data_IF_315674087498
#
_entry.id   IF_315674087498
#
_cell.length_a   1.000
_cell.length_b   1.000
_cell.length_c   1.000
_cell.angle_alpha   90.00
_cell.angle_beta   90.00
_cell.angle_gamma   90.00
#
_symmetry.space_group_name_H-M   'P 1'
#
loop_
_entity.id
_entity.type
_entity.pdbx_description
1 polymer ?
#
# COMPACT_ATOMS: atom_id res chain seq x y z
N UNK A 1 -37.00 11.58 17.62
CA UNK A 1 -36.66 13.46 17.46
C UNK A 1 -34.95 13.44 17.16
N UNK A 2 -34.61 12.50 16.11
CA UNK A 2 -32.75 12.67 16.31
C UNK A 2 -32.62 13.96 15.44
N UNK A 3 -31.28 14.60 16.31
CA UNK A 3 -31.03 15.59 15.68
C UNK A 3 -29.90 15.40 15.05
N UNK A 4 -29.84 15.29 14.16
CA UNK A 4 -29.06 15.27 12.59
C UNK A 4 -28.01 16.46 13.25
N UNK A 5 -26.60 16.25 13.06
CA UNK A 5 -25.20 16.89 13.15
C UNK A 5 -25.21 17.65 11.46
N UNK A 6 -24.86 18.77 11.70
CA UNK A 6 -24.84 19.81 10.49
C UNK A 6 -23.26 19.14 9.80
N UNK A 7 -23.83 18.94 8.76
CA UNK A 7 -22.71 18.41 7.29
C UNK A 7 -21.83 20.09 7.05
N UNK A 8 -21.05 19.79 7.64
CA UNK A 8 -19.64 21.00 7.73
C UNK A 8 -19.06 21.14 6.13
N UNK A 9 -20.00 21.92 5.06
CA UNK A 9 -19.23 22.78 4.47
C UNK A 9 -18.52 21.84 3.49
N UNK A 10 -18.82 21.42 1.85
CA UNK A 10 -18.07 21.25 0.98
C UNK A 10 -18.53 22.03 -0.21
N UNK A 11 -18.50 23.18 0.02
CA UNK A 11 -18.75 24.54 -0.74
C UNK A 11 -17.17 25.51 -0.87
N UNK A 12 -16.43 25.09 -1.28
CA UNK A 12 -15.13 26.10 -1.32
C UNK A 12 -15.10 25.55 -3.10
N UNK A 13 -15.81 26.21 -3.97
CA UNK A 13 -15.40 25.77 -5.58
C UNK A 13 -14.04 26.10 -5.78
N UNK A 14 -12.76 25.67 -5.91
CA UNK A 14 -12.06 25.80 -5.99
C UNK A 14 -11.69 26.42 -7.41
N UNK A 15 -11.26 27.51 -7.79
CA UNK A 15 -11.33 28.12 -9.02
C UNK A 15 -9.84 27.01 -9.93
N UNK A 16 -10.35 26.45 -11.25
CA UNK A 16 -10.18 25.77 -12.39
C UNK A 16 -8.59 26.46 -12.63
N UNK A 17 -7.91 25.71 -12.45
CA UNK A 17 -6.36 26.62 -13.14
C UNK A 17 -6.31 26.93 -15.05
N UNK A 18 -5.93 28.01 -14.90
CA UNK A 18 -5.70 28.27 -16.60
C UNK A 18 -4.53 27.55 -17.07
N UNK A 19 -4.50 26.97 -18.33
CA UNK A 19 -4.22 25.81 -18.54
C UNK A 19 -3.02 26.39 -20.44
N UNK A 20 -2.14 26.42 -20.23
CA UNK A 20 -1.63 27.17 -21.46
C UNK A 20 -1.36 25.98 -22.18
N UNK A 21 -2.09 25.72 -23.43
CA UNK A 21 -2.43 24.51 -24.37
C UNK A 21 -0.93 23.92 -24.97
N UNK A 22 -0.27 23.05 -24.58
CA UNK A 22 1.14 22.35 -25.14
C UNK A 22 0.55 22.26 -26.46
N UNK A 23 1.94 22.85 -27.11
CA UNK A 23 1.92 22.12 -28.19
C UNK A 23 2.09 21.07 -28.99
N UNK A 24 2.17 20.09 -27.78
CA UNK A 24 2.03 18.42 -28.20
C UNK A 24 0.76 17.73 -27.76
N UNK A 25 0.75 18.58 -27.33
CA UNK A 25 -0.95 18.22 -26.88
C UNK A 25 -2.02 18.43 -27.54
N UNK A 26 -1.67 19.82 -28.64
CA UNK A 26 -2.22 19.93 -30.11
C UNK A 26 -2.05 19.05 -30.84
N UNK A 27 -0.79 18.87 -31.16
CA UNK A 27 -0.22 17.98 -32.22
C UNK A 27 -0.90 16.57 -32.41
N UNK A 28 -0.90 16.13 -31.00
CA UNK A 28 -1.33 14.82 -30.66
C UNK A 28 -3.10 14.65 -31.10
N UNK A 29 -3.42 15.60 -30.76
CA UNK A 29 -5.20 15.84 -31.03
C UNK A 29 -4.94 15.59 -32.74
N UNK A 30 -4.22 16.38 -33.25
CA UNK A 30 -3.84 16.72 -35.00
C UNK A 30 -3.95 15.34 -35.39
N UNK A 31 -2.89 14.55 -34.85
CA UNK A 31 -2.14 12.90 -35.16
C UNK A 31 -3.42 12.10 -35.50
N UNK A 32 -4.11 12.26 -34.18
CA UNK A 32 -5.34 10.88 -33.51
C UNK A 32 -6.59 11.22 -34.69
N UNK A 33 -6.97 12.56 -35.18
CA UNK A 33 -7.53 12.86 -36.25
C UNK A 33 -7.52 12.65 -37.40
N UNK A 34 -5.79 12.52 -37.76
CA UNK A 34 -5.44 12.37 -39.23
C UNK A 34 -5.49 10.82 -39.98
N UNK A 35 -5.18 9.72 -38.06
CA UNK A 35 -5.69 8.13 -38.23
C UNK A 35 -7.53 7.96 -38.61
N UNK A 36 -8.03 8.53 -38.92
CA UNK A 36 -9.74 8.53 -38.47
C UNK A 36 -10.73 8.79 -39.52
N UNK A 37 -11.45 8.30 -40.04
CA UNK A 37 -12.21 7.89 -41.17
C UNK A 37 -13.47 9.06 -40.75
N UNK A 38 -13.71 9.66 -41.81
CA UNK A 38 -14.70 11.09 -41.77
C UNK A 38 -16.26 10.60 -41.29
N UNK A 39 -16.55 11.25 -40.31
CA UNK A 39 -17.67 11.09 -39.07
C UNK A 39 -17.03 10.47 -37.59
N UNK A 40 -15.66 10.10 -37.62
CA UNK A 40 -15.43 9.47 -36.50
C UNK A 40 -14.32 10.76 -35.42
N UNK A 41 -14.81 10.71 -34.34
CA UNK A 41 -14.22 11.59 -33.23
C UNK A 41 -13.70 11.31 -32.17
N UNK A 42 -13.03 11.88 -31.84
CA UNK A 42 -12.16 11.92 -30.70
C UNK A 42 -13.01 13.08 -29.33
N UNK A 43 -13.38 11.79 -28.75
CA UNK A 43 -14.41 12.59 -27.58
C UNK A 43 -13.17 12.95 -25.70
N UNK A 44 -13.08 13.85 -25.73
CA UNK A 44 -13.36 14.84 -24.24
C UNK A 44 -14.51 14.62 -23.72
N UNK A 45 -14.58 14.94 -22.36
CA UNK A 45 -15.02 15.63 -21.59
C UNK A 45 -15.92 16.36 -21.95
N UNK A 46 -17.26 16.46 -21.97
CA UNK A 46 -17.71 18.14 -22.59
C UNK A 46 -18.03 18.03 -23.82
N UNK A 47 -17.07 17.52 -24.80
CA UNK A 47 -17.16 18.23 -25.96
C UNK A 47 -16.18 16.59 -26.88
N UNK A 48 -16.66 16.81 -28.43
CA UNK A 48 -15.85 15.77 -29.41
C UNK A 48 -15.43 16.61 -30.53
N UNK A 49 -14.35 15.96 -31.19
CA UNK A 49 -13.16 16.77 -32.19
C UNK A 49 -13.20 15.97 -33.25
N UNK A 50 -14.02 15.96 -34.69
CA UNK A 50 -13.97 15.36 -35.96
C UNK A 50 -13.55 16.02 -36.50
N UNK A 51 -12.84 15.57 -38.08
CA UNK A 51 -12.87 15.75 -39.22
C UNK A 51 -13.95 15.35 -40.00
N UNK A 52 -14.14 16.46 -41.09
CA UNK A 52 -15.23 16.15 -42.24
C UNK A 52 -15.08 16.86 -43.77
N UNK A 53 -15.22 16.60 -44.65
CA UNK A 53 -15.01 16.90 -46.06
C UNK A 53 -14.65 18.59 -46.49
N UNK A 54 -15.03 19.55 -45.25
CA UNK A 54 -15.16 20.92 -44.85
C UNK A 54 -14.14 21.24 -44.46
N UNK A 55 -13.24 20.67 -43.33
CA UNK A 55 -12.06 20.71 -42.42
C UNK A 55 -12.37 20.45 -40.77
N UNK A 56 -11.92 20.61 -40.21
CA UNK A 56 -12.40 20.34 -38.30
C UNK A 56 -13.47 20.81 -37.77
N UNK A 57 -14.07 19.79 -36.83
CA UNK A 57 -15.15 20.15 -36.23
C UNK A 57 -15.15 19.84 -34.87
N UNK A 58 -15.79 20.49 -34.45
CA UNK A 58 -15.74 21.14 -32.34
C UNK A 58 -17.17 20.99 -31.95
N UNK A 59 -17.99 19.58 -31.48
CA UNK A 59 -19.52 19.40 -31.00
C UNK A 59 -19.24 19.79 -29.18
N UNK A 60 -19.81 20.75 -29.02
CA UNK A 60 -20.25 21.09 -27.43
C UNK A 60 -20.94 20.28 -26.10
N UNK A 61 -20.99 19.27 -27.33
CA UNK A 61 -22.45 17.60 -26.45
C UNK A 61 -23.40 18.86 -25.40
N UNK A 62 -24.44 19.43 -26.58
CA UNK A 62 -25.15 20.10 -25.94
C UNK A 62 -25.57 21.20 -26.80
N UNK A 63 -25.04 21.80 -27.36
CA UNK A 63 -25.20 23.02 -28.60
C UNK A 63 -24.85 22.34 -30.07
N UNK A 64 -24.85 23.61 -30.46
CA UNK A 64 -24.73 23.27 -32.70
C UNK A 64 -23.13 23.13 -32.44
N UNK A 65 -22.73 22.39 -33.25
CA UNK A 65 -21.70 21.91 -33.87
C UNK A 65 -21.27 22.45 -35.00
N UNK A 66 -19.50 23.46 -34.50
CA UNK A 66 -18.85 24.23 -35.43
C UNK A 66 -18.27 23.05 -36.54
N UNK A 67 -18.96 23.78 -37.42
CA UNK A 67 -17.97 22.77 -38.73
C UNK A 67 -16.96 24.10 -39.91
N UNK A 68 -16.39 22.90 -40.34
CA UNK A 68 -15.53 23.82 -41.50
C UNK A 68 -14.12 24.27 -40.99
N UNK A 69 -13.86 24.36 -40.21
CA UNK A 69 -12.73 24.78 -38.86
C UNK A 69 -11.20 24.67 -39.80
N UNK A 70 -10.73 25.84 -39.67
CA UNK A 70 -9.40 25.72 -40.07
C UNK A 70 -8.42 25.22 -39.01
N UNK A 71 -7.23 24.26 -38.96
CA UNK A 71 -6.30 24.21 -38.03
C UNK A 71 -5.92 25.35 -36.68
N UNK A 72 -5.82 26.46 -37.01
CA UNK A 72 -5.88 27.71 -36.36
C UNK A 72 -7.27 27.63 -35.59
N UNK A 73 -8.64 28.08 -36.45
CA UNK A 73 -9.66 27.83 -35.47
C UNK A 73 -9.77 26.68 -34.30
N UNK A 74 -9.72 25.76 -35.13
CA UNK A 74 -9.30 24.73 -33.90
C UNK A 74 -8.45 24.58 -32.76
N UNK A 75 -7.53 25.20 -32.85
CA UNK A 75 -6.55 25.27 -31.83
C UNK A 75 -7.02 26.10 -30.81
N UNK A 76 -7.63 27.61 -31.45
CA UNK A 76 -8.08 28.60 -30.56
C UNK A 76 -9.69 27.70 -29.79
N UNK A 77 -10.18 27.21 -30.36
CA UNK A 77 -11.42 26.26 -29.98
C UNK A 77 -10.88 25.23 -28.53
N UNK A 78 -9.77 24.55 -29.27
CA UNK A 78 -9.26 23.39 -28.07
C UNK A 78 -8.08 24.28 -26.74
N UNK A 79 -7.62 25.46 -26.65
CA UNK A 79 -7.12 26.60 -25.99
C UNK A 79 -8.32 26.88 -24.97
N UNK A 80 -9.40 27.27 -25.42
CA UNK A 80 -10.31 27.56 -24.60
C UNK A 80 -11.21 26.51 -23.68
N UNK A 81 -10.76 25.20 -23.57
CA UNK A 81 -11.16 23.74 -23.10
C UNK A 81 -9.19 23.09 -22.99
N UNK A 82 -8.31 23.86 -22.93
CA UNK A 82 -7.30 23.16 -22.50
C UNK A 82 -7.31 22.05 -21.15
N UNK A 83 -7.72 22.60 -20.23
CA UNK A 83 -8.03 20.93 -18.94
C UNK A 83 -8.56 19.82 -19.50
N UNK A 84 -9.64 19.90 -20.08
CA UNK A 84 -9.91 18.87 -21.02
C UNK A 84 -9.13 18.06 -22.26
N UNK A 85 -8.25 18.92 -22.79
CA UNK A 85 -7.62 18.29 -23.74
C UNK A 85 -6.12 17.70 -23.38
N UNK A 86 -5.75 18.25 -21.98
CA UNK A 86 -4.68 18.25 -21.41
C UNK A 86 -4.83 16.96 -20.57
N UNK A 87 -5.80 16.59 -20.18
CA UNK A 87 -6.68 15.76 -19.58
C UNK A 87 -6.60 13.90 -20.41
N UNK A 88 -7.28 14.69 -21.41
CA UNK A 88 -6.97 13.48 -22.86
C UNK A 88 -5.71 12.94 -22.96
N UNK A 89 -4.69 14.27 -23.48
CA UNK A 89 -3.33 14.01 -23.42
C UNK A 89 -2.36 13.43 -22.58
N UNK A 90 -2.79 13.93 -20.91
CA UNK A 90 -1.92 13.15 -20.21
C UNK A 90 -2.43 11.36 -20.25
N UNK A 91 -3.82 10.94 -20.38
CA UNK A 91 -3.97 9.59 -20.07
C UNK A 91 -3.83 8.21 -21.55
N UNK A 92 -4.06 9.33 -22.80
CA UNK A 92 -4.08 8.43 -24.22
C UNK A 92 -2.28 8.03 -24.40
N UNK A 93 -1.98 9.19 -23.87
CA UNK A 93 -0.95 9.73 -25.14
C UNK A 93 0.72 9.32 -24.10
N UNK A 94 0.66 10.20 -22.51
CA UNK A 94 1.80 10.15 -21.52
C UNK A 94 1.48 8.67 -20.77
N UNK A 95 0.16 8.57 -20.02
CA UNK A 95 0.28 7.13 -19.52
C UNK A 95 -0.24 5.90 -20.26
N UNK A 96 -1.10 6.21 -21.64
CA UNK A 96 -1.36 5.23 -22.49
C UNK A 96 -2.33 3.85 -22.20
N UNK A 97 -1.94 2.86 -22.29
CA UNK A 97 -3.15 1.45 -22.66
C UNK A 97 -3.66 1.31 -20.88
N UNK A 98 -4.88 0.94 -21.45
CA UNK A 98 -5.98 0.40 -19.94
C UNK A 98 -4.82 -0.65 -19.11
N UNK A 99 -5.00 -0.38 -17.92
CA UNK A 99 -4.16 -1.33 -16.97
C UNK A 99 -3.69 -0.53 -15.60
N UNK A 100 -2.86 -1.42 -14.75
CA UNK A 100 -2.80 -0.91 -13.34
C UNK A 100 -1.90 0.20 -13.03
N UNK A 101 -1.26 1.26 -13.83
CA UNK A 101 -0.76 2.03 -14.15
C UNK A 101 -1.92 3.08 -14.05
N UNK A 102 -2.66 2.98 -15.17
CA UNK A 102 -3.63 4.10 -15.35
C UNK A 102 -4.43 4.36 -14.48
N UNK A 103 -5.22 3.10 -14.52
CA UNK A 103 -6.28 2.88 -12.98
C UNK A 103 -6.11 3.34 -11.64
N UNK A 104 -4.77 3.25 -11.35
CA UNK A 104 -3.94 3.77 -10.04
C UNK A 104 -3.77 5.26 -9.97
N UNK A 105 -3.27 6.00 -10.95
CA UNK A 105 -2.77 7.22 -11.40
C UNK A 105 -4.45 7.78 -11.43
N UNK A 106 -5.26 7.89 -11.97
CA UNK A 106 -6.41 7.66 -11.94
C UNK A 106 -7.03 8.20 -10.39
N UNK A 107 -6.88 7.22 -9.57
CA UNK A 107 -7.71 6.86 -8.35
C UNK A 107 -6.93 7.85 -7.60
N UNK A 108 -5.36 8.38 -7.39
CA UNK A 108 -4.74 9.26 -6.79
C UNK A 108 -5.55 10.58 -7.43
N UNK A 109 -5.62 10.97 -8.44
CA UNK A 109 -6.34 12.06 -8.97
C UNK A 109 -7.49 12.30 -8.24
N UNK A 110 -8.19 10.96 -8.36
CA UNK A 110 -9.61 11.41 -8.48
C UNK A 110 -10.30 10.23 -7.53
N UNK A 111 -11.13 10.20 -6.68
CA UNK A 111 -11.57 9.26 -5.55
C UNK A 111 -13.29 8.78 -6.26
N UNK A 112 -13.83 9.90 -6.68
CA UNK A 112 -14.96 10.12 -6.59
C UNK A 112 -16.06 10.36 -8.01
N UNK A 113 -15.25 10.10 -9.29
CA UNK A 113 -15.69 10.57 -10.70
C UNK A 113 -16.05 11.93 -10.57
N UNK A 114 -15.15 12.88 -10.58
CA UNK A 114 -15.56 14.08 -10.68
C UNK A 114 -15.51 14.77 -12.53
N UNK A 115 -15.52 15.88 -12.56
CA UNK A 115 -15.64 16.57 -13.85
C UNK A 115 -13.84 16.70 -14.09
N UNK A 116 -13.50 16.82 -14.58
CA UNK A 116 -12.48 17.59 -15.69
C UNK A 116 -12.01 18.94 -15.22
N UNK A 117 -12.94 19.40 -14.71
CA UNK A 117 -13.10 21.05 -13.92
C UNK A 117 -12.73 20.98 -12.37
N UNK A 118 -13.65 19.82 -11.47
CA UNK A 118 -12.93 19.81 -10.40
C UNK A 118 -12.40 19.32 -9.85
N UNK A 119 -11.78 18.42 -10.59
CA UNK A 119 -10.05 17.61 -11.04
C UNK A 119 -8.85 18.41 -10.77
N UNK A 120 -9.44 19.33 -11.94
CA UNK A 120 -7.92 20.32 -11.57
C UNK A 120 -8.07 21.39 -10.98
N UNK A 121 -9.17 21.51 -9.97
CA UNK A 121 -9.06 22.92 -9.62
C UNK A 121 -8.56 21.94 -7.83
N UNK A 122 -9.25 20.50 -7.74
CA UNK A 122 -8.42 19.86 -6.53
C UNK A 122 -7.28 19.47 -6.75
N UNK A 123 -6.19 19.41 -7.69
CA UNK A 123 -5.27 19.12 -8.63
C UNK A 123 -3.89 20.41 -8.46
N UNK A 124 -4.93 21.72 -8.76
CA UNK A 124 -3.64 22.86 -7.92
C UNK A 124 -4.10 23.13 -6.85
N UNK A 125 -4.59 22.50 -6.11
CA UNK A 125 -4.21 22.38 -4.55
C UNK A 125 -3.79 21.44 -3.83
N UNK A 126 -3.06 19.99 -4.60
CA UNK A 126 -2.27 19.33 -4.53
C UNK A 126 -3.27 18.27 -3.73
N UNK A 127 -3.76 16.62 -4.31
CA UNK A 127 -4.87 15.99 -3.98
C UNK A 127 -3.63 14.84 -3.24
N UNK A 128 -3.78 14.55 -1.82
CA UNK A 128 -3.74 13.48 -1.00
C UNK A 128 -3.75 12.57 -1.07
N UNK A 129 -3.35 11.19 -0.83
CA UNK A 129 -3.27 9.85 -1.09
C UNK A 129 -2.20 8.48 0.00
N UNK A 130 -3.19 8.27 0.71
CA UNK A 130 -1.86 7.20 1.26
C UNK A 130 -2.21 6.04 0.42
N UNK A 131 -0.87 5.26 0.87
CA UNK A 131 -0.82 3.59 0.26
C UNK A 131 0.47 2.72 0.99
N UNK A 132 0.00 2.58 1.70
CA UNK A 132 0.87 1.62 2.67
C UNK A 132 1.29 3.28 3.90
N UNK A 133 2.41 2.78 4.32
CA UNK A 133 3.09 3.83 4.55
C UNK A 133 4.03 5.00 3.61
N UNK A 134 3.15 5.16 2.71
CA UNK A 134 3.19 6.08 1.66
C UNK A 134 2.17 7.63 1.87
N UNK A 135 3.05 9.05 1.55
CA UNK A 135 2.70 9.76 1.02
C UNK A 135 2.30 10.15 -0.27
N UNK A 136 1.58 10.11 -1.61
CA UNK A 136 1.02 10.20 -2.78
C UNK A 136 0.81 11.85 -2.90
N UNK A 137 1.24 13.07 -2.67
CA UNK A 137 0.53 14.47 -3.49
C UNK A 137 0.57 14.13 -5.14
N UNK A 138 -0.51 14.39 -5.63
CA UNK A 138 -0.80 14.67 -6.96
C UNK A 138 -1.01 16.26 -7.21
N UNK A 139 -0.29 16.92 -8.04
CA UNK A 139 -0.68 18.46 -8.29
C UNK A 139 -0.70 18.42 -9.97
N UNK A 140 -1.11 19.27 -10.51
CA UNK A 140 -0.85 19.95 -11.82
C UNK A 140 -0.08 21.20 -12.40
N UNK A 141 0.73 21.38 -13.24
CA UNK A 141 1.60 22.02 -13.47
C UNK A 141 0.20 23.12 -14.57
N UNK A 142 0.88 24.17 -14.99
CA UNK A 142 0.19 25.52 -16.18
C UNK A 142 -0.14 25.02 -17.19
N UNK A 143 0.79 24.08 -17.96
CA UNK A 143 0.81 22.99 -18.86
C UNK A 143 -0.08 22.04 -18.74
N UNK A 144 -0.81 21.56 -17.80
CA UNK A 144 -1.62 20.70 -17.38
C UNK A 144 -0.45 19.11 -17.28
N UNK A 145 0.71 19.44 -17.07
CA UNK A 145 0.88 18.14 -17.01
C UNK A 145 1.18 17.73 -15.41
N UNK A 146 0.73 16.56 -15.07
CA UNK A 146 0.86 15.77 -13.70
C UNK A 146 1.93 15.54 -13.05
N UNK A 147 2.12 15.80 -11.43
CA UNK A 147 3.46 15.90 -10.68
C UNK A 147 3.05 14.84 -9.77
N UNK A 148 3.97 14.08 -8.90
CA UNK A 148 3.30 13.48 -7.97
C UNK A 148 4.87 13.88 -7.22
N UNK A 149 4.50 13.82 -6.15
CA UNK A 149 5.56 13.73 -5.07
C UNK A 149 5.36 12.50 -3.84
N UNK A 150 5.78 11.43 -3.73
CA UNK A 150 6.23 10.41 -3.25
C UNK A 150 7.38 10.75 -2.54
N UNK A 151 6.49 10.60 -0.94
CA UNK A 151 7.22 10.48 0.61
C UNK A 151 6.43 9.86 1.49
N UNK A 152 7.76 9.04 2.79
CA UNK A 152 7.00 8.13 3.73
C UNK A 152 5.64 9.57 4.83
N UNK A 153 4.37 8.18 4.81
CA UNK A 153 3.96 9.37 5.98
C UNK A 153 4.02 10.15 7.13
N UNK A 154 5.10 9.99 7.08
CA UNK A 154 5.44 10.68 8.87
C UNK A 154 6.06 11.54 8.58
N UNK A 155 6.36 11.90 7.42
CA UNK A 155 6.66 13.38 6.22
C UNK A 155 5.71 13.97 5.78
N UNK A 156 4.84 14.24 5.83
CA UNK A 156 4.13 14.72 4.83
C UNK A 156 4.15 16.34 5.20
N UNK A 157 4.19 16.56 6.14
CA UNK A 157 4.45 18.15 6.83
C UNK A 157 5.70 18.43 6.40
N UNK A 158 6.57 17.43 5.98
CA UNK A 158 7.89 18.03 6.05
C UNK A 158 8.49 18.68 4.84
N UNK A 159 9.42 19.58 4.79
CA UNK A 159 9.85 20.38 3.23
C UNK A 159 10.55 19.60 2.95
N UNK A 160 10.78 19.63 1.64
CA UNK A 160 11.33 19.07 0.74
C UNK A 160 12.71 19.17 1.02
N UNK A 161 13.51 20.27 1.39
CA UNK A 161 14.51 20.78 1.54
C UNK A 161 15.21 20.23 2.99
N UNK A 162 14.46 19.32 3.79
CA UNK A 162 15.01 18.84 4.95
C UNK A 162 14.77 17.36 4.81
N UNK A 163 14.44 16.93 3.55
CA UNK A 163 14.38 16.02 3.24
C UNK A 163 15.65 15.07 2.52
N UNK A 164 16.13 14.00 2.07
CA UNK A 164 16.92 13.46 0.94
C UNK A 164 16.23 13.31 -0.13
N UNK A 165 16.46 14.01 -0.90
CA UNK A 165 15.28 13.99 -2.34
C UNK A 165 16.42 12.83 -3.24
N UNK A 166 15.23 12.05 -3.95
CA UNK A 166 15.44 11.84 -5.46
C UNK A 166 14.83 11.53 -6.63
N UNK A 167 15.52 11.44 -7.42
CA UNK A 167 14.63 11.60 -8.64
C UNK A 167 14.35 10.41 -9.76
N UNK A 168 15.44 9.50 -9.58
CA UNK A 168 15.13 8.59 -10.30
C UNK A 168 14.53 7.39 -9.31
N UNK A 169 13.77 6.57 -9.99
CA UNK A 169 13.07 5.27 -9.40
C UNK A 169 13.40 4.31 -8.58
N UNK A 170 14.59 4.20 -9.41
CA UNK A 170 15.39 3.04 -8.91
C UNK A 170 15.93 3.12 -7.58
N UNK A 171 16.49 4.43 -7.11
CA UNK A 171 16.77 4.73 -6.44
C UNK A 171 16.17 3.99 -4.86
N UNK A 172 14.86 3.89 -4.92
CA UNK A 172 14.23 3.28 -3.77
C UNK A 172 14.77 1.78 -3.62
N UNK A 173 15.16 1.20 -4.23
CA UNK A 173 15.74 -0.12 -3.97
C UNK A 173 16.82 0.06 -2.40
N UNK A 174 17.27 1.26 -2.52
CA UNK A 174 18.16 1.18 -1.34
C UNK A 174 17.38 1.74 -0.07
N UNK A 175 16.34 2.41 -0.39
CA UNK A 175 15.06 2.48 1.39
C UNK A 175 14.58 1.95 1.15
N UNK A 176 14.31 1.03 0.44
CA UNK A 176 13.47 -0.14 1.14
C UNK A 176 14.64 -1.63 1.36
N UNK A 177 15.44 -1.29 1.26
CA UNK A 177 16.02 -2.35 1.71
C UNK A 177 16.07 -2.78 3.30
N UNK A 178 16.67 -1.42 4.11
CA UNK A 178 16.74 -1.53 5.66
C UNK A 178 15.53 -1.08 6.06
N UNK A 179 15.29 -0.99 7.42
CA UNK A 179 14.51 -0.17 8.17
C UNK A 179 15.30 0.97 9.02
N UNK A 180 14.49 1.95 9.51
CA UNK A 180 15.39 2.61 10.24
C UNK A 180 16.41 2.27 11.31
N UNK A 181 16.47 1.55 11.57
CA UNK A 181 17.72 0.72 12.48
C UNK A 181 18.88 -0.22 11.56
N UNK A 182 18.66 -0.07 9.92
CA UNK A 182 19.74 -0.93 9.54
C UNK A 182 19.31 -2.29 9.63
N UNK A 183 18.13 -3.00 9.63
CA UNK A 183 17.92 -4.44 9.45
C UNK A 183 17.44 -4.50 8.26
N UNK A 184 17.75 -5.97 7.60
CA UNK A 184 17.42 -6.09 6.26
C UNK A 184 15.53 -6.18 6.47
N UNK A 185 14.74 -6.17 5.37
CA UNK A 185 13.28 -5.71 5.15
C UNK A 185 13.15 -6.72 4.70
N UNK A 186 12.96 -8.16 4.66
CA UNK A 186 12.53 -9.53 3.73
C UNK A 186 11.35 -9.12 3.23
N UNK A 187 10.04 -8.84 4.01
CA UNK A 187 8.72 -8.23 4.10
C UNK A 187 8.54 -6.97 3.16
N UNK A 188 8.65 -6.49 2.23
CA UNK A 188 8.59 -4.60 1.65
C UNK A 188 7.50 -4.06 2.26
N UNK A 189 6.15 -4.76 2.65
CA UNK A 189 5.16 -4.37 3.15
C UNK A 189 5.01 -4.60 4.80
N UNK A 190 6.20 -4.65 4.99
CA UNK A 190 5.72 -4.53 7.28
C UNK A 190 5.65 -3.23 7.29
N UNK A 191 5.43 -2.88 8.08
CA UNK A 191 5.10 -1.37 8.66
C UNK A 191 6.69 -0.67 9.21
N UNK A 192 7.38 -0.78 8.31
CA UNK A 192 8.81 -0.39 8.87
C UNK A 192 9.84 0.06 7.77
N UNK A 193 8.66 1.09 6.86
CA UNK A 193 10.05 1.36 5.67
C UNK A 193 10.30 3.05 6.78
N UNK A 194 11.70 3.34 6.50
CA UNK A 194 12.26 4.23 7.04
C UNK A 194 11.61 5.51 6.49
N UNK A 195 11.49 6.45 7.03
CA UNK A 195 11.18 7.70 6.59
C UNK A 195 12.53 8.87 6.04
N UNK A 196 11.92 10.26 6.29
CA UNK A 196 13.87 11.30 5.72
C UNK A 196 14.07 11.12 4.72
N UNK A 197 13.21 10.76 3.45
CA UNK A 197 13.51 10.93 2.14
C UNK A 197 11.92 11.29 1.10
N UNK A 198 12.33 11.61 0.02
CA UNK A 198 11.26 12.24 -0.96
C UNK A 198 11.63 12.18 -2.69
N UNK A 199 10.87 11.51 -3.17
CA UNK A 199 10.55 11.82 -4.48
C UNK A 199 9.92 12.96 -4.41
N UNK A 200 10.17 14.13 -5.47
CA UNK A 200 9.87 15.20 -5.75
C UNK A 200 9.27 15.44 -7.05
N UNK A 201 8.16 16.26 -7.45
CA UNK A 201 8.10 16.47 -8.93
C UNK A 201 7.66 15.11 -10.07
N UNK A 202 7.78 13.77 -9.60
CA UNK A 202 7.40 13.12 -10.49
C UNK A 202 6.76 12.87 -11.61
N UNK A 203 6.97 12.20 -12.78
CA UNK A 203 5.80 12.25 -13.92
C UNK A 203 5.24 10.78 -13.43
N UNK A 204 4.23 10.51 -14.41
CA UNK A 204 3.45 9.39 -14.72
C UNK A 204 3.73 8.53 -13.58
N UNK A 205 4.76 8.24 -15.05
CA UNK A 205 5.55 6.75 -14.93
C UNK A 205 6.19 6.62 -13.71
N UNK A 206 6.93 7.67 -13.26
CA UNK A 206 8.49 7.54 -12.24
C UNK A 206 7.51 7.18 -11.20
N UNK A 207 6.39 8.24 -11.04
CA UNK A 207 5.60 7.62 -9.33
C UNK A 207 5.06 6.48 -9.55
N UNK A 208 4.46 5.70 -10.79
CA UNK A 208 4.27 4.02 -10.70
C UNK A 208 5.38 3.10 -10.39
N UNK A 209 6.42 3.53 -10.95
CA UNK A 209 7.58 2.66 -11.21
C UNK A 209 8.39 2.84 -9.80
N UNK A 210 8.58 4.08 -8.63
CA UNK A 210 8.88 4.43 -7.82
C UNK A 210 7.64 3.52 -6.71
N UNK A 211 6.86 3.35 -6.40
CA UNK A 211 5.46 2.77 -5.81
C UNK A 211 5.89 1.29 -6.03
N UNK A 212 5.83 0.85 -7.21
CA UNK A 212 5.96 -0.75 -7.18
C UNK A 212 7.45 -1.37 -7.02
N UNK A 213 8.52 -0.02 -6.55
CA UNK A 213 9.50 -0.57 -6.32
C UNK A 213 9.57 -0.79 -4.62
N UNK A 214 8.60 0.33 -3.92
CA UNK A 214 8.59 -0.03 -2.93
C UNK A 214 7.85 -0.93 -1.82
N UNK A 215 7.02 -0.82 -2.78
CA UNK A 215 5.36 -1.96 -2.53
C UNK A 215 5.11 -2.70 -4.17
N UNK A 216 6.15 -3.65 -4.08
CA UNK A 216 6.17 -4.39 -5.58
C UNK A 216 4.73 -5.50 -5.49
N UNK A 217 3.81 -5.16 -6.93
CA UNK A 217 2.88 -5.71 -7.32
C UNK A 217 1.63 -5.58 -6.69
N UNK A 218 1.40 -4.11 -5.19
CA UNK A 218 0.80 -4.25 -4.89
C UNK A 218 -0.80 -3.49 -6.02
N UNK A 219 0.04 -2.46 -6.58
CA UNK A 219 -1.28 -1.74 -7.75
C UNK A 219 -1.61 -2.82 -8.67
N UNK A 220 -1.09 -3.92 -9.26
CA UNK A 220 -1.06 -4.72 -9.77
C UNK A 220 -2.52 -5.63 -9.21
N UNK A 221 -2.40 -5.96 -7.79
CA UNK A 221 -3.22 -6.78 -7.21
C UNK A 221 -4.42 -5.60 -6.62
N UNK A 222 -4.08 -4.85 -6.61
CA UNK A 222 -5.40 -4.05 -6.38
C UNK A 222 -5.96 -3.51 -7.06
N UNK A 223 -5.58 -3.21 -8.99
CA UNK A 223 -6.28 -3.65 -10.24
C UNK A 223 -7.19 -5.01 -10.17
N UNK A 224 -6.32 -5.93 -9.95
CA UNK A 224 -7.29 -6.87 -10.16
C UNK A 224 -8.35 -7.32 -9.41
N UNK A 225 -8.37 -6.90 -7.86
CA UNK A 225 -9.36 -7.21 -6.77
C UNK A 225 -10.76 -6.07 -7.78
N UNK A 226 -10.72 -4.63 -8.13
CA UNK A 226 -11.40 -4.36 -8.53
C UNK A 226 -11.98 -4.49 -9.59
N UNK A 227 -11.39 -5.41 -10.93
CA UNK A 227 -11.86 -5.99 -12.12
C UNK A 227 -12.76 -7.24 -11.38
N UNK A 228 -12.45 -7.91 -10.55
CA UNK A 228 -12.92 -8.89 -10.14
C UNK A 228 -12.48 -10.08 -10.30
N UNK A 229 -10.91 -9.92 -10.94
CA UNK A 229 -10.08 -10.90 -11.44
C UNK A 229 -8.80 -11.25 -10.51
N UNK A 230 -8.89 -11.24 -8.88
CA UNK A 230 -7.90 -10.99 -8.65
C UNK A 230 -7.73 -12.72 -8.32
N UNK A 231 -6.74 -13.34 -8.07
CA UNK A 231 -6.56 -14.61 -8.36
C UNK A 231 -5.92 -15.34 -7.06
N UNK A 232 -6.77 -15.31 -5.88
CA UNK A 232 -6.59 -15.59 -4.57
C UNK A 232 -6.11 -16.99 -4.55
N UNK A 233 -5.02 -17.30 -3.71
CA UNK A 233 -4.34 -18.82 -3.53
C UNK A 233 -4.47 -19.25 -1.83
N UNK A 234 -5.61 -19.99 -1.86
CA UNK A 234 -6.07 -20.15 -0.41
C UNK A 234 -4.16 -21.15 0.58
N UNK A 235 -4.62 -21.16 1.18
CA UNK A 235 -3.73 -21.48 2.52
C UNK A 235 -3.47 -23.01 1.95
N UNK A 236 -4.05 -24.19 2.08
CA UNK A 236 -4.11 -25.52 1.16
C UNK A 236 -3.05 -25.48 0.15
N UNK A 237 -3.92 -24.96 -0.65
CA UNK A 237 -2.85 -24.79 -1.96
C UNK A 237 -1.64 -24.55 -1.83
N UNK A 238 -1.29 -23.42 -0.99
CA UNK A 238 0.26 -22.84 -1.16
C UNK A 238 1.02 -23.68 0.01
N UNK A 239 0.17 -25.02 0.50
CA UNK A 239 1.28 -25.45 1.17
C UNK A 239 1.44 -27.11 0.35
N UNK A 240 -0.25 -26.99 -0.58
CA UNK A 240 0.73 -28.34 -0.97
C UNK A 240 1.69 -28.34 -2.50
N UNK A 241 2.04 -27.27 -2.46
CA UNK A 241 3.08 -26.92 -3.01
C UNK A 241 4.77 -26.79 -2.90
N UNK A 242 4.63 -26.78 -1.41
CA UNK A 242 6.02 -27.17 -0.99
C UNK A 242 6.39 -27.91 -0.34
N UNK A 243 7.82 -28.29 -0.68
CA UNK A 243 8.77 -29.06 -1.05
C UNK A 243 10.24 -29.25 -0.12
N UNK A 244 10.89 -30.23 -0.39
CA UNK A 244 12.38 -30.40 0.76
C UNK A 244 12.02 -29.87 2.20
N UNK A 245 12.69 -29.08 2.85
CA UNK A 245 12.76 -28.79 4.22
C UNK A 245 11.25 -28.43 4.53
N UNK A 246 10.49 -27.06 3.55
CA UNK A 246 9.51 -26.88 3.69
C UNK A 246 8.16 -27.55 3.83
N UNK A 247 8.27 -28.98 3.12
CA UNK A 247 7.41 -30.01 3.33
C UNK A 247 6.60 -30.37 4.31
N UNK A 248 7.47 -29.74 5.71
CA UNK A 248 6.87 -30.46 6.60
C UNK A 248 5.49 -29.72 7.44
N UNK A 249 5.57 -28.94 6.48
CA UNK A 249 3.92 -27.93 7.13
C UNK A 249 2.96 -28.63 6.59
N UNK A 250 2.97 -29.66 5.38
CA UNK A 250 1.96 -30.30 5.13
C UNK A 250 1.69 -31.32 5.67
N UNK A 251 2.48 -31.83 6.80
CA UNK A 251 2.09 -33.04 7.82
C UNK A 251 0.91 -32.40 9.03
N UNK A 252 1.16 -31.20 9.24
CA UNK A 252 0.02 -30.74 10.42
C UNK A 252 -0.80 -30.38 9.59
N UNK A 253 -0.96 -30.05 7.98
CA UNK A 253 -2.46 -29.72 7.63
C UNK A 253 -3.40 -30.98 7.41
N UNK A 254 -3.70 -31.85 8.33
CA UNK A 254 -4.26 -32.75 8.44
C UNK A 254 -5.40 -32.85 9.40
N UNK A 255 -6.57 -31.69 9.50
CA UNK A 255 -7.33 -31.49 10.03
C UNK A 255 -7.34 -31.05 11.82
N UNK A 256 -6.06 -31.18 12.10
CA UNK A 256 -5.79 -30.66 13.51
C UNK A 256 -5.20 -29.06 12.98
N UNK A 257 -5.02 -28.73 11.57
CA UNK A 257 -4.19 -27.34 11.45
C UNK A 257 -4.95 -26.28 11.17
N UNK A 258 -6.41 -26.16 11.27
CA UNK A 258 -7.21 -24.98 11.26
C UNK A 258 -6.73 -24.38 12.33
N UNK A 259 -6.99 -24.30 13.01
CA UNK A 259 -5.97 -23.76 14.63
C UNK A 259 -4.30 -22.91 14.41
N UNK A 260 -3.68 -23.93 13.75
CA UNK A 260 -2.80 -23.93 13.72
C UNK A 260 -2.31 -22.35 12.49
N UNK A 261 -3.03 -22.12 11.25
CA UNK A 261 -3.46 -21.30 10.50
C UNK A 261 -3.73 -20.00 11.16
N UNK A 262 -5.06 -20.36 11.63
CA UNK A 262 -5.42 -18.99 12.46
C UNK A 262 -4.56 -18.23 13.10
N UNK A 263 -3.54 -18.88 14.51
CA UNK A 263 -2.54 -18.44 15.17
C UNK A 263 -1.33 -18.08 14.05
N UNK A 264 -1.20 -18.55 12.76
CA UNK A 264 -0.03 -18.08 11.85
C UNK A 264 -0.80 -16.89 11.48
N UNK A 265 -1.89 -16.73 11.06
CA UNK A 265 -2.27 -15.94 10.32
C UNK A 265 -2.79 -14.58 11.58
N UNK A 266 -2.69 -14.65 12.62
CA UNK A 266 -2.82 -13.59 13.51
C UNK A 266 -1.18 -13.24 14.14
N UNK A 267 -0.48 -13.89 14.10
CA UNK A 267 1.10 -14.03 14.52
C UNK A 267 1.74 -12.87 12.86
N UNK A 268 1.02 -13.52 11.93
CA UNK A 268 2.18 -12.55 10.67
C UNK A 268 1.34 -11.81 9.51
N UNK A 269 0.05 -11.89 9.75
CA UNK A 269 -0.98 -10.24 8.69
C UNK A 269 -1.26 -9.85 9.53
N UNK A 270 -1.17 -9.41 10.71
CA UNK A 270 -2.18 -8.14 11.60
C UNK A 270 -1.60 -7.05 10.73
N UNK A 271 -2.39 -6.31 10.66
CA UNK A 271 -1.88 -4.45 10.34
C UNK A 271 -0.69 -3.98 11.03
N UNK A 272 -0.22 -4.38 12.40
CA UNK A 272 1.61 -4.25 12.74
C UNK A 272 2.33 -4.72 12.22
N UNK A 273 2.13 -6.19 11.21
CA UNK A 273 3.11 -6.58 10.64
C UNK A 273 3.50 -6.75 8.70
N UNK A 274 2.20 -6.30 8.78
CA UNK A 274 1.94 -6.17 6.77
C UNK A 274 0.86 -4.81 6.97
N UNK A 275 0.97 -4.39 5.60
CA UNK A 275 0.15 -3.19 5.18
C UNK A 275 -0.90 -3.70 4.07
N UNK A 276 -0.61 -5.28 4.13
CA UNK A 276 -1.32 -6.38 2.67
C UNK A 276 -2.97 -6.66 3.34
N UNK A 277 -3.94 -6.34 2.98
CA UNK A 277 -5.25 -6.74 3.58
C UNK A 277 -5.41 -8.52 2.93
N UNK A 278 -5.16 -9.16 3.91
CA UNK A 278 -5.41 -11.07 3.70
C UNK A 278 -6.35 -10.85 3.09
N UNK A 279 -7.10 -11.48 1.46
CA UNK A 279 -7.83 -12.21 1.17
C UNK A 279 -7.20 -13.61 0.86
N UNK A 280 -6.50 -14.43 1.13
CA UNK A 280 -6.54 -15.86 1.30
C UNK A 280 -6.98 -16.89 2.72
N UNK A 281 -7.78 -17.18 2.61
CA UNK A 281 -8.41 -18.20 3.30
C UNK A 281 -8.14 -19.65 3.78
N UNK A 282 -8.50 -20.22 4.68
CA UNK A 282 -7.73 -21.33 4.82
C UNK A 282 -7.80 -22.75 3.71
N UNK A 283 -8.95 -22.45 2.99
CA UNK A 283 -9.48 -23.12 1.57
C UNK A 283 -10.79 -22.23 1.19
N UNK A 284 -11.14 -22.47 -0.61
CA UNK A 284 -12.19 -21.96 -1.07
C UNK A 284 -13.64 -21.91 -0.45
N UNK A 285 -13.37 -22.99 0.98
CA UNK A 285 -15.02 -23.45 1.63
C UNK A 285 -14.93 -22.99 2.94
N UNK A 286 -13.80 -22.76 3.37
CA UNK A 286 -13.38 -22.28 5.24
C UNK A 286 -12.56 -21.18 5.62
N UNK A 287 -13.69 -20.16 5.34
CA UNK A 287 -12.47 -19.12 5.82
C UNK A 287 -11.83 -18.92 7.55
N UNK A 288 -11.18 -17.89 7.59
CA UNK A 288 -10.12 -18.14 9.20
C UNK A 288 -10.86 -17.79 9.72
N UNK A 289 -11.05 -17.82 11.21
CA UNK A 289 -11.62 -17.08 12.44
C UNK A 289 -11.04 -15.78 12.55
N UNK A 290 -9.49 -15.19 12.64
CA UNK A 290 -8.90 -14.10 12.14
C UNK A 290 -9.24 -12.98 11.41
N UNK A 291 -8.85 -12.15 11.39
CA UNK A 291 -9.44 -10.78 10.50
C UNK A 291 -8.27 -11.08 9.04
N UNK A 292 -8.45 -10.18 8.11
CA UNK A 292 -7.61 -9.94 7.23
C UNK A 292 -6.67 -8.54 7.27
N UNK A 293 -7.00 -8.07 8.08
CA UNK A 293 -6.49 -6.55 8.29
C UNK A 293 -7.43 -5.35 7.40
N UNK A 294 -6.94 -4.03 7.75
CA UNK A 294 -7.74 -3.39 6.89
C UNK A 294 -7.06 -2.54 5.07
N UNK A 295 -5.79 -2.93 5.71
CA UNK A 295 -4.86 -2.72 4.11
C UNK A 295 -5.44 -2.43 2.82
N UNK A 296 -5.01 -1.22 2.20
CA UNK A 296 -5.75 -0.72 1.07
C UNK A 296 -5.08 -1.54 -0.08
N UNK A 297 -4.31 -2.71 -0.07
CA UNK A 297 -4.38 -3.56 -1.21
C UNK A 297 -4.23 -4.73 -1.04
N UNK A 298 -4.32 -5.67 -1.68
CA UNK A 298 -5.07 -7.41 -1.14
C UNK A 298 -3.53 -8.13 -1.13
N UNK A 299 -3.72 -8.74 -0.08
CA UNK A 299 -2.72 -10.15 -0.19
C UNK A 299 -3.29 -11.34 -0.91
N UNK A 300 -2.97 -11.95 -2.04
CA UNK A 300 -3.52 -12.80 -2.66
C UNK A 300 -3.12 -14.55 -1.86
N UNK A 301 -2.00 -14.51 -1.54
CA UNK A 301 -1.32 -15.80 -0.95
C UNK A 301 -0.40 -15.82 -0.09
N UNK A 302 -0.32 -16.48 1.08
CA UNK A 302 0.73 -16.69 2.01
C UNK A 302 2.17 -16.42 1.50
N UNK A 303 2.27 -14.95 2.02
CA UNK A 303 3.92 -14.84 1.94
C UNK A 303 5.34 -15.75 1.93
N UNK A 304 6.51 -15.95 1.47
CA UNK A 304 7.42 -16.62 2.25
C UNK A 304 8.24 -16.61 3.57
N UNK A 305 7.23 -15.26 4.37
CA UNK A 305 7.36 -15.27 5.68
C UNK A 305 7.14 -16.28 6.74
N UNK A 306 5.42 -16.25 5.96
CA UNK A 306 4.09 -16.61 6.63
C UNK A 306 4.99 -18.34 6.39
N UNK A 307 4.96 -18.68 5.06
CA UNK A 307 5.31 -20.34 5.06
C UNK A 307 6.99 -20.40 5.84
N UNK A 308 8.09 -19.72 6.24
CA UNK A 308 9.39 -19.63 7.04
C UNK A 308 8.36 -19.70 7.91
N UNK A 309 7.54 -19.03 8.64
CA UNK A 309 6.85 -18.97 10.38
C UNK A 309 6.68 -20.51 10.41
N UNK A 310 5.54 -20.70 9.75
CA UNK A 310 4.61 -21.59 9.84
C UNK A 310 5.61 -23.16 10.07
N UNK A 311 6.65 -23.61 8.81
CA UNK A 311 7.75 -24.48 8.98
C UNK A 311 8.36 -24.29 10.81
N UNK A 312 8.40 -23.25 11.31
CA UNK A 312 9.06 -23.13 12.65
C UNK A 312 8.23 -23.96 13.62
N UNK A 313 6.95 -22.97 13.13
CA UNK A 313 6.12 -23.63 14.28
C UNK A 313 5.40 -24.75 14.25
N UNK A 314 4.62 -25.40 13.21
CA UNK A 314 4.49 -26.70 12.80
C UNK A 314 5.65 -27.87 13.62
N UNK A 315 7.07 -27.32 13.82
CA UNK A 315 8.01 -28.31 14.28
C UNK A 315 7.91 -27.73 16.04
N UNK A 316 7.83 -26.83 16.40
CA UNK A 316 7.36 -26.44 17.79
C UNK A 316 5.93 -27.44 18.73
N UNK A 317 4.79 -27.28 17.65
CA UNK A 317 4.10 -27.42 18.27
C UNK A 317 3.78 -29.12 18.16
N UNK A 318 4.67 -29.74 17.28
CA UNK A 318 4.95 -31.23 17.11
C UNK A 318 6.17 -31.71 18.74
N UNK A 319 6.37 -30.92 19.47
CA UNK A 319 6.75 -31.21 20.59
C UNK A 319 5.37 -31.81 21.79
N UNK A 320 5.88 -32.78 22.60
CA UNK A 320 4.69 -32.92 23.60
C UNK A 320 4.93 -32.16 24.45
N UNK A 321 3.66 -31.54 24.90
CA UNK A 321 3.14 -30.73 25.79
C UNK A 321 3.94 -30.82 27.33
N UNK A 322 4.82 -30.36 27.83
CA UNK A 322 5.34 -30.80 29.57
C UNK A 322 4.60 -29.89 30.52
N UNK A 323 4.51 -30.28 31.51
CA UNK A 323 4.40 -29.24 33.01
C UNK A 323 5.66 -28.97 33.27
N UNK A 324 5.76 -27.51 33.55
CA UNK A 324 7.02 -26.47 34.65
C UNK A 324 6.40 -26.18 35.30
N UNK A 325 6.76 -26.30 37.02
CA UNK A 325 5.89 -25.87 38.24
C UNK A 325 7.36 -24.98 38.60
N UNK A 326 6.90 -23.65 38.88
CA UNK A 326 7.52 -22.69 40.02
C UNK A 326 6.89 -21.35 40.29
N UNK A 327 7.56 -20.89 41.45
CA UNK A 327 6.32 -20.01 41.92
C UNK A 327 6.53 -18.68 41.41
N UNK A 328 5.43 -17.83 41.20
CA UNK A 328 5.79 -16.27 40.93
C UNK A 328 4.35 -15.34 42.08
N UNK A 329 5.04 -14.09 42.30
CA UNK A 329 4.29 -13.45 42.76
C UNK A 329 3.20 -12.89 41.78
N UNK A 330 2.01 -12.35 42.06
CA UNK A 330 0.56 -11.82 41.05
C UNK A 330 1.61 -10.85 39.90
N UNK A 331 2.09 -9.64 40.59
CA UNK A 331 3.02 -8.83 40.19
C UNK A 331 3.94 -9.30 39.68
N UNK A 332 4.69 -10.22 39.19
CA UNK A 332 5.80 -10.92 38.76
C UNK A 332 5.52 -11.75 37.52
N UNK A 333 4.17 -12.31 37.73
CA UNK A 333 3.26 -13.05 36.57
C UNK A 333 2.80 -11.99 35.50
N UNK A 334 2.43 -10.85 36.39
CA UNK A 334 1.88 -9.77 34.90
C UNK A 334 2.64 -9.33 34.53
N UNK A 335 4.43 -9.61 35.15
CA UNK A 335 5.22 -8.74 34.33
C UNK A 335 5.77 -9.61 33.44
N UNK A 336 5.44 -10.83 33.39
CA UNK A 336 6.32 -11.80 32.18
C UNK A 336 4.79 -11.59 31.25
N UNK A 337 3.76 -11.46 31.58
CA UNK A 337 2.49 -11.21 30.20
C UNK A 337 3.09 -10.12 29.66
N UNK A 338 3.52 -8.92 30.41
CA UNK A 338 3.53 -7.45 29.93
C UNK A 338 4.97 -7.77 29.10
N UNK A 339 5.66 -8.83 29.45
CA UNK A 339 7.30 -8.59 28.57
C UNK A 339 6.70 -9.27 26.78
N UNK A 340 5.78 -10.28 27.39
CA UNK A 340 4.98 -10.85 25.99
C UNK A 340 4.57 -10.10 25.20
N UNK A 341 4.07 -9.04 25.58
CA UNK A 341 3.01 -8.32 24.92
C UNK A 341 3.73 -7.26 24.38
N UNK A 342 5.12 -6.35 24.83
CA UNK A 342 5.76 -5.27 24.61
C UNK A 342 6.60 -6.21 23.62
N UNK A 343 7.08 -7.41 23.83
CA UNK A 343 8.16 -7.86 22.52
C UNK A 343 6.99 -8.21 21.39
N UNK A 344 5.84 -8.61 21.36
CA UNK A 344 4.50 -8.91 20.68
C UNK A 344 4.44 -8.17 19.75
N UNK A 345 4.39 -6.62 20.08
CA UNK A 345 3.81 -5.44 19.86
C UNK A 345 4.85 -4.84 19.35
N UNK A 346 6.67 -5.06 19.47
CA UNK A 346 7.53 -4.63 18.94
C UNK A 346 7.45 -3.00 19.77
N UNK A 347 6.92 -2.86 20.95
CA UNK A 347 7.22 -1.74 21.66
C UNK A 347 8.29 -1.39 22.75
N UNK A 348 9.08 -2.30 22.28
CA UNK A 348 10.12 -2.58 23.43
C UNK A 348 11.10 -1.00 24.22
N UNK A 349 10.91 -0.51 22.20
CA UNK A 349 12.35 0.69 22.52
C UNK A 349 11.26 2.10 22.65
N UNK A 350 9.78 1.90 23.06
CA UNK A 350 9.04 2.64 23.60
C UNK A 350 9.07 3.35 24.75
N UNK A 351 9.54 2.30 25.80
CA UNK A 351 9.78 1.84 27.12
C UNK A 351 11.12 2.79 27.57
N UNK A 352 10.81 4.08 28.28
CA UNK A 352 11.81 4.90 28.84
C UNK A 352 12.89 3.90 29.71
N UNK A 353 13.47 4.49 29.69
CA UNK A 353 14.96 3.93 30.53
C UNK A 353 14.65 3.62 32.14
N UNK A 354 14.31 4.82 32.76
CA UNK A 354 14.15 5.50 33.87
C UNK A 354 12.19 4.90 34.44
N UNK A 355 11.16 4.53 33.22
CA UNK A 355 10.18 4.17 33.77
C UNK A 355 10.15 2.46 34.23
N UNK A 356 10.64 2.65 35.78
CA UNK A 356 10.34 1.41 36.43
C UNK A 356 9.07 0.52 36.56
N UNK A 357 7.76 1.36 36.22
CA UNK A 357 6.64 1.33 36.46
C UNK A 357 5.70 0.20 35.57
N UNK A 358 6.86 0.56 33.74
CA UNK A 358 6.07 -0.29 32.98
C UNK A 358 6.67 -1.88 33.24
N UNK A 359 5.70 -2.93 32.97
CA UNK A 359 6.25 -4.28 33.24
C UNK A 359 7.43 -4.47 32.50
N UNK A 360 7.48 -4.30 31.09
CA UNK A 360 8.73 -4.35 30.55
C UNK A 360 9.66 -4.37 30.18
N UNK A 361 9.68 -2.50 31.41
CA UNK A 361 10.96 -1.88 31.15
C UNK A 361 12.35 -2.84 31.82
N UNK A 362 13.47 -2.44 31.08
CA UNK A 362 14.93 -2.97 31.62
C UNK A 362 15.32 -3.32 32.87
N UNK A 363 15.05 -2.57 33.57
CA UNK A 363 15.48 -2.69 35.01
C UNK A 363 15.18 -3.91 35.30
N UNK A 364 13.24 -4.08 35.24
CA UNK A 364 12.63 -4.70 36.13
C UNK A 364 13.09 -6.24 35.36
N UNK A 365 13.12 -6.28 34.06
CA UNK A 365 13.19 -7.68 33.42
C UNK A 365 14.47 -7.84 34.24
N UNK A 366 15.35 -7.06 34.09
CA UNK A 366 17.27 -7.47 34.50
C UNK A 366 16.70 -8.06 36.24
N UNK A 367 15.75 -7.49 37.07
CA UNK A 367 15.73 -7.68 38.67
C UNK A 367 15.19 -9.03 37.89
N UNK A 368 14.40 -9.27 37.93
CA UNK A 368 13.12 -10.70 37.48
C UNK A 368 13.87 -11.48 37.18
N UNK A 369 14.91 -11.22 35.92
CA UNK A 369 16.41 -12.50 35.57
C UNK A 369 17.40 -13.09 36.79
N UNK A 370 17.24 -11.92 37.48
CA UNK A 370 19.01 -12.19 38.70
C UNK A 370 18.06 -12.65 40.17
N UNK A 371 16.56 -12.64 39.95
CA UNK A 371 15.83 -13.29 41.28
C UNK A 371 15.22 -14.69 40.69
N UNK A 372 15.31 -14.84 39.60
CA UNK A 372 14.21 -15.85 39.32
C UNK A 372 15.29 -16.84 38.76
N UNK A 373 16.44 -16.69 37.86
CA UNK A 373 17.23 -17.94 37.21
C UNK A 373 18.23 -18.03 37.94
N UNK A 374 18.51 -19.54 37.96
CA UNK A 374 19.99 -20.26 38.93
C UNK A 374 21.54 -19.91 38.43
N UNK A 375 22.18 -20.24 38.41
CA UNK A 375 23.33 -20.48 37.95
C UNK A 375 23.43 -20.75 36.76
N UNK A 376 22.68 -21.74 36.48
CA UNK A 376 23.15 -23.01 34.97
C UNK A 376 21.71 -22.19 34.01
N UNK A 377 21.22 -21.05 34.81
CA UNK A 377 20.30 -20.09 33.69
C UNK A 377 18.99 -20.35 33.83
N UNK A 378 18.37 -21.73 34.37
CA UNK A 378 16.70 -22.12 34.54
C UNK A 378 16.13 -21.20 35.31
N UNK A 379 14.84 -20.74 34.45
CA UNK A 379 13.87 -20.15 35.19
C UNK A 379 13.24 -21.04 36.31
N UNK A 380 13.32 -20.15 37.41
CA UNK A 380 12.36 -20.66 38.74
C UNK A 380 13.83 -21.98 39.42
N UNK A 381 14.87 -22.15 38.83
CA UNK A 381 15.47 -23.59 39.01
C UNK A 381 15.26 -24.67 38.40
N UNK A 382 14.09 -24.11 37.58
CA UNK A 382 13.20 -25.70 36.83
C UNK A 382 14.16 -26.09 35.45
N UNK A 383 14.75 -26.93 35.28
CA UNK A 383 15.28 -27.42 33.80
C UNK A 383 14.61 -27.57 32.49
N UNK A 384 14.85 -27.28 31.77
CA UNK A 384 13.80 -27.39 30.02
C UNK A 384 14.09 -28.55 29.61
N UNK A 385 15.47 -29.21 29.40
CA UNK A 385 15.43 -30.56 29.43
C UNK A 385 15.62 -31.77 30.61
N UNK A 386 14.84 -32.70 30.99
CA UNK A 386 15.17 -33.64 31.22
C UNK A 386 16.86 -33.98 31.83
N UNK A 387 17.30 -34.52 32.74
CA UNK A 387 18.69 -34.84 33.33
C UNK A 387 18.80 -36.42 32.61
N UNK A 388 19.79 -35.94 31.55
CA UNK A 388 19.66 -37.26 31.16
C UNK A 388 20.44 -38.44 31.81
N UNK A 389 20.57 -38.33 33.10
CA UNK A 389 21.18 -39.04 34.07
C UNK A 389 19.95 -39.30 34.88
N UNK A 390 18.62 -39.20 34.51
CA UNK A 390 17.04 -39.90 35.72
C UNK A 390 16.85 -41.55 34.61
N UNK A 391 17.74 -41.84 33.99
CA UNK A 391 17.13 -43.22 33.24
C UNK A 391 18.10 -44.27 33.33
N UNK A 392 19.06 -44.38 34.70
CA UNK A 392 19.60 -45.46 34.85
C UNK A 392 18.80 -46.47 35.66
#
# INVERSE_FOLDING_TARGET
>A
MSETAPDAGRDDEFAVPDIDLPSDAFDAVLDALADRDPGDQIRFEGFAVGVDDDGYTVDPAGGDARTGLSERDLHAALVERAPAVTDWYAFERVVGEFGPRRAFLRWIEDADGETVASRYAALAQGIERAWGELKVTATITDRGERRYDVRHEADAGTPVGDLDAYDDPLDARDLVTLDERGRYRPLKTAPTLAGGWVFPDLGPRDAYETIETIYPATVANWHREREGELDVTHWRETMERQSGIYGVVKTWDRGEGYEHVNWVAEACCDDSQCLKRREWQYDDETDLDVDGGDGAFPCREPCSVVVSAARKWTRLESEQPRTYEFDLTPSEKEQVESIIDAVADGRTDEIREADTKEGANRYRTRFLRAKLFDEDGNLGGVPTEPDEDAEE
#
